data_IF_606652536855
#
_entry.id   IF_606652536855
#
_cell.length_a   1.000
_cell.length_b   1.000
_cell.length_c   1.000
_cell.angle_alpha   90.00
_cell.angle_beta   90.00
_cell.angle_gamma   90.00
#
_symmetry.space_group_name_H-M   'P 1'
#
loop_
_entity.id
_entity.type
_entity.pdbx_description
1 polymer ?
#
# COMPACT_ATOMS: atom_id res chain seq x y z
N UNK A 1 -10.81 32.74 -6.86
CA UNK A 1 -11.40 31.79 -5.88
C UNK A 1 -12.58 30.54 -6.26
N UNK A 2 -12.21 29.97 -6.99
CA UNK A 2 -13.51 28.85 -7.65
C UNK A 2 -14.19 28.69 -6.79
N UNK A 3 -13.94 27.87 -5.79
CA UNK A 3 -14.55 27.37 -4.49
C UNK A 3 -15.68 28.83 -3.87
N UNK A 4 -16.18 29.79 -4.57
CA UNK A 4 -16.68 30.63 -4.12
C UNK A 4 -17.71 31.68 -5.34
N UNK A 5 -17.68 30.84 -6.09
CA UNK A 5 -17.91 30.86 -7.57
C UNK A 5 -19.33 30.14 -8.05
N UNK A 6 -20.10 30.72 -7.57
CA UNK A 6 -21.68 29.97 -8.03
C UNK A 6 -21.90 30.08 -9.76
N UNK A 7 -21.18 28.87 -10.48
CA UNK A 7 -21.43 28.20 -11.78
C UNK A 7 -22.14 28.08 -12.04
N UNK A 8 -23.64 29.04 -12.69
CA UNK A 8 -24.94 28.53 -13.17
C UNK A 8 -25.30 27.61 -14.04
N UNK A 9 -23.90 26.14 -13.93
CA UNK A 9 -23.86 24.60 -14.30
C UNK A 9 -23.58 23.95 -13.53
N UNK A 10 -24.68 22.58 -12.96
CA UNK A 10 -25.40 21.93 -12.46
C UNK A 10 -24.08 21.20 -12.30
N UNK A 11 -23.18 20.48 -12.91
CA UNK A 11 -21.81 19.77 -13.23
C UNK A 11 -20.62 20.50 -12.86
N UNK A 12 -20.44 21.94 -12.93
CA UNK A 12 -19.47 22.85 -12.21
C UNK A 12 -19.81 23.06 -10.71
N UNK A 13 -20.46 23.39 -10.21
CA UNK A 13 -20.92 22.78 -8.87
C UNK A 13 -20.94 21.86 -8.14
N UNK A 14 -21.28 20.66 -8.79
CA UNK A 14 -20.54 19.16 -7.77
C UNK A 14 -19.26 19.29 -8.35
N UNK A 15 -18.71 19.48 -9.43
CA UNK A 15 -17.16 19.09 -9.62
C UNK A 15 -16.34 20.36 -8.22
N UNK A 16 -16.61 21.38 -8.23
CA UNK A 16 -16.58 22.39 -6.91
C UNK A 16 -16.60 21.84 -5.75
N UNK A 17 -18.04 20.79 -5.45
CA UNK A 17 -18.15 20.63 -3.70
C UNK A 17 -16.87 19.43 -3.92
N UNK A 18 -17.14 18.48 -4.95
CA UNK A 18 -16.18 17.37 -4.75
C UNK A 18 -14.67 17.56 -4.63
N UNK A 19 -14.11 18.54 -5.11
CA UNK A 19 -13.13 19.16 -5.18
C UNK A 19 -12.60 19.62 -3.51
N UNK A 20 -13.62 20.67 -2.70
CA UNK A 20 -13.92 21.23 -1.50
C UNK A 20 -13.43 20.01 -0.62
N UNK A 21 -14.70 18.55 -0.48
CA UNK A 21 -14.80 17.61 0.25
C UNK A 21 -13.42 17.14 0.50
N UNK A 22 -12.88 16.88 -0.95
CA UNK A 22 -11.42 16.09 -1.05
C UNK A 22 -9.97 17.04 -0.22
N UNK A 23 -10.48 18.46 -0.49
CA UNK A 23 -9.43 19.13 0.64
C UNK A 23 -9.98 18.71 2.36
N UNK A 24 -10.95 19.30 2.26
CA UNK A 24 -11.31 18.88 4.07
C UNK A 24 -11.22 17.79 4.34
N UNK A 25 -11.35 16.50 3.74
CA UNK A 25 -11.12 15.16 4.25
C UNK A 25 -9.83 14.80 3.63
N UNK A 26 -8.62 15.21 2.98
CA UNK A 26 -7.54 15.04 3.32
C UNK A 26 -6.71 15.80 4.20
N UNK A 27 -7.40 17.11 4.69
CA UNK A 27 -6.88 17.90 6.22
C UNK A 27 -7.13 17.03 6.89
N UNK A 28 -8.24 16.79 7.64
CA UNK A 28 -9.23 16.02 8.22
C UNK A 28 -8.04 14.41 8.49
N UNK A 29 -7.88 14.11 7.45
CA UNK A 29 -7.09 12.68 7.78
C UNK A 29 -5.57 13.10 7.69
N UNK A 30 -5.02 14.26 7.80
CA UNK A 30 -3.83 14.28 7.95
C UNK A 30 -3.86 15.00 9.71
N UNK A 31 -4.64 15.66 9.65
CA UNK A 31 -4.53 15.84 11.67
C UNK A 31 -4.82 14.55 12.26
N UNK A 32 -5.99 13.89 11.77
CA UNK A 32 -6.12 12.62 12.33
C UNK A 32 -4.70 11.33 12.35
N UNK A 33 -3.66 11.87 11.55
CA UNK A 33 -2.70 10.80 11.47
C UNK A 33 -1.64 11.52 11.87
N UNK A 34 -1.24 12.95 11.94
CA UNK A 34 -0.29 13.14 13.13
C UNK A 34 0.05 12.84 14.45
N UNK A 35 -1.52 12.55 14.92
CA UNK A 35 -1.32 12.35 16.01
C UNK A 35 -1.29 10.45 16.44
N UNK A 36 -1.32 9.73 15.16
CA UNK A 36 -1.02 8.54 15.66
C UNK A 36 0.59 7.73 15.78
N UNK A 37 0.61 7.30 16.88
CA UNK A 37 2.27 6.57 17.22
C UNK A 37 1.89 5.35 16.83
N UNK A 38 2.37 4.47 16.24
CA UNK A 38 2.98 2.90 15.98
C UNK A 38 3.32 2.62 16.82
N UNK A 39 3.33 1.29 17.65
CA UNK A 39 3.78 0.14 18.51
C UNK A 39 5.13 -0.45 18.34
N UNK A 40 5.66 -0.11 16.95
CA UNK A 40 7.02 -0.71 16.87
C UNK A 40 8.19 1.05 16.63
N UNK A 41 8.99 0.18 16.64
CA UNK A 41 10.58 1.50 15.95
C UNK A 41 10.12 1.68 14.57
N UNK A 42 9.07 0.72 14.27
CA UNK A 42 8.78 0.39 12.35
C UNK A 42 9.95 1.34 11.50
N UNK A 43 10.68 0.73 11.11
CA UNK A 43 11.81 0.59 9.96
C UNK A 43 11.42 1.28 8.58
N UNK A 44 11.59 2.34 8.29
CA UNK A 44 11.21 3.14 7.35
C UNK A 44 12.33 3.65 5.80
N UNK A 45 13.03 2.29 5.78
CA UNK A 45 14.44 2.28 4.73
C UNK A 45 14.62 2.10 3.52
N UNK A 46 13.35 1.51 2.83
CA UNK A 46 12.72 1.59 1.36
C UNK A 46 11.02 2.32 1.00
N UNK A 47 10.80 2.13 -0.09
CA UNK A 47 9.82 2.89 -0.42
C UNK A 47 8.06 1.86 0.10
N UNK A 48 8.56 0.88 0.17
CA UNK A 48 7.47 -0.32 0.70
C UNK A 48 7.20 -0.24 2.06
N UNK A 49 8.28 0.02 2.61
CA UNK A 49 7.99 0.21 4.01
C UNK A 49 7.32 1.62 4.43
N UNK A 50 7.70 2.46 3.45
CA UNK A 50 7.12 3.84 3.99
C UNK A 50 6.10 3.76 3.79
N UNK A 51 5.24 2.89 2.94
CA UNK A 51 3.80 2.83 2.16
C UNK A 51 3.37 2.18 3.30
N UNK A 52 3.67 0.95 3.50
CA UNK A 52 3.15 0.09 4.68
C UNK A 52 2.77 0.48 5.74
N UNK A 53 4.11 1.79 6.45
CA UNK A 53 3.63 2.39 7.36
C UNK A 53 2.93 3.15 7.45
N UNK A 54 2.03 3.82 6.43
CA UNK A 54 1.06 4.98 6.36
C UNK A 54 0.12 4.18 6.47
N UNK A 55 -0.07 2.67 5.72
CA UNK A 55 -1.22 1.98 6.16
C UNK A 55 -1.68 1.58 7.50
N UNK A 56 -0.34 1.13 8.16
CA UNK A 56 0.16 0.89 10.03
C UNK A 56 -0.90 2.23 10.31
N UNK A 57 -0.61 3.23 10.32
CA UNK A 57 -1.15 4.44 10.65
C UNK A 57 -2.55 4.82 10.48
N UNK A 58 -2.87 4.25 9.12
CA UNK A 58 -4.17 4.19 8.43
C UNK A 58 -4.89 3.20 9.78
N UNK A 59 -4.65 1.86 9.51
CA UNK A 59 -5.35 1.03 10.65
C UNK A 59 -5.39 1.40 11.90
N UNK A 60 -4.52 1.84 12.55
CA UNK A 60 -4.21 2.44 13.86
C UNK A 60 -5.13 3.72 14.11
N UNK A 61 -5.60 4.33 13.10
CA UNK A 61 -6.36 5.38 13.48
C UNK A 61 -8.12 5.23 12.86
N UNK A 62 -8.43 3.55 12.65
CA UNK A 62 -9.85 2.96 12.11
C UNK A 62 -10.76 4.05 13.07
N UNK A 63 -10.78 3.42 14.05
CA UNK A 63 -12.02 3.65 15.54
C UNK A 63 -12.17 5.60 14.76
N UNK A 64 -10.90 6.11 14.99
CA UNK A 64 -11.30 7.82 14.88
C UNK A 64 -11.53 8.25 13.62
N UNK A 65 -11.43 7.32 12.51
CA UNK A 65 -11.97 7.41 11.00
C UNK A 65 -13.26 6.70 10.77
N UNK A 66 -13.77 6.04 12.10
CA UNK A 66 -15.23 4.74 11.96
C UNK A 66 -14.81 3.94 10.73
N UNK A 67 -13.87 3.61 10.93
CA UNK A 67 -13.69 2.85 9.14
C UNK A 67 -13.97 1.28 9.68
N UNK A 68 -14.55 0.87 9.35
CA UNK A 68 -15.18 -0.49 9.74
C UNK A 68 -14.82 -1.44 8.36
N UNK A 69 -14.01 -0.77 7.27
CA UNK A 69 -13.22 -2.14 6.62
C UNK A 69 -13.11 -1.10 5.47
N UNK A 70 -11.07 -1.00 5.44
CA UNK A 70 -10.18 -0.59 4.95
C UNK A 70 -9.84 -1.31 3.79
N UNK A 71 -9.40 -0.50 2.10
CA UNK A 71 -9.23 -1.18 1.45
C UNK A 71 -7.86 -0.21 0.72
N UNK A 72 -6.47 -1.09 1.04
CA UNK A 72 -4.89 -0.06 0.32
C UNK A 72 -4.64 -0.45 -0.84
N UNK A 73 -4.07 -0.26 -1.46
CA UNK A 73 -2.84 -0.27 -2.62
C UNK A 73 -1.79 0.52 -2.27
N UNK A 74 -0.88 -0.48 -2.26
CA UNK A 74 0.49 -0.46 -1.98
C UNK A 74 1.67 -0.81 -3.06
N UNK A 75 2.33 -0.56 -3.78
CA UNK A 75 2.93 -0.39 -5.17
C UNK A 75 4.60 -0.41 -4.77
N UNK A 76 5.18 -1.62 -5.37
CA UNK A 76 7.06 -1.40 -5.46
C UNK A 76 7.04 -2.02 -6.74
N UNK A 77 7.78 -0.74 -7.57
CA UNK A 77 8.19 -0.95 -8.85
C UNK A 77 9.86 -1.02 -9.14
N UNK A 78 9.86 -1.34 -10.24
CA UNK A 78 11.32 -2.02 -10.73
C UNK A 78 11.73 -3.76 -11.25
N UNK A 79 10.45 -4.12 -11.53
CA UNK A 79 10.33 -5.22 -11.65
C UNK A 79 10.15 -5.91 -13.33
N UNK A 80 10.86 -4.24 -14.23
CA UNK A 80 10.65 -4.66 -15.19
C UNK A 80 12.02 -4.88 -16.12
N UNK A 81 13.03 -5.44 -15.61
CA UNK A 81 14.48 -5.60 -15.48
C UNK A 81 14.53 -7.10 -16.61
N UNK A 82 15.64 -6.28 -17.91
CA UNK A 82 15.86 -7.32 -18.65
C UNK A 82 17.19 -8.04 -18.41
N UNK A 83 18.17 -7.68 -17.65
CA UNK A 83 19.67 -7.50 -16.96
C UNK A 83 19.60 -8.08 -15.51
N UNK A 84 21.00 -8.34 -15.18
CA UNK A 84 21.50 -8.75 -13.87
C UNK A 84 20.54 -9.08 -12.97
N UNK A 85 19.35 -10.30 -13.28
CA UNK A 85 18.24 -10.06 -13.11
C UNK A 85 18.50 -10.79 -11.44
N UNK A 86 19.45 -12.23 -11.69
CA UNK A 86 19.52 -12.51 -10.18
C UNK A 86 19.85 -11.68 -8.79
N UNK A 87 20.60 -10.95 -9.10
CA UNK A 87 21.20 -9.82 -8.45
C UNK A 87 19.84 -8.46 -8.09
N UNK A 88 19.43 -8.68 -8.92
CA UNK A 88 18.23 -7.20 -8.60
C UNK A 88 16.83 -8.08 -8.31
N UNK A 89 16.68 -9.18 -8.57
CA UNK A 89 15.55 -9.72 -7.60
C UNK A 89 15.41 -10.36 -6.49
N UNK A 90 17.52 -10.72 -6.26
CA UNK A 90 17.54 -11.20 -4.32
C UNK A 90 17.38 -9.33 -4.11
N UNK A 91 17.76 -8.59 -4.21
CA UNK A 91 18.15 -7.08 -3.87
C UNK A 91 16.44 -6.56 -3.31
N UNK A 92 15.61 -7.15 -4.22
CA UNK A 92 13.94 -6.64 -3.94
C UNK A 92 13.18 -7.56 -3.34
N UNK A 93 13.83 -8.31 -3.48
CA UNK A 93 12.77 -9.59 -2.15
C UNK A 93 13.46 -9.20 -1.07
N UNK A 94 14.51 -8.74 -0.72
CA UNK A 94 15.44 -8.61 0.71
C UNK A 94 14.28 -7.57 0.69
N UNK A 95 13.53 -6.50 -0.04
CA UNK A 95 13.26 -5.32 0.53
C UNK A 95 11.12 -5.78 0.67
N UNK A 96 11.58 -6.46 0.03
CA UNK A 96 10.01 -7.15 0.14
C UNK A 96 9.66 -7.97 1.37
N UNK A 97 10.73 -8.40 1.63
CA UNK A 97 11.48 -9.64 3.33
C UNK A 97 10.99 -8.27 4.59
N UNK A 98 11.80 -7.16 4.57
CA UNK A 98 12.46 -6.10 5.23
C UNK A 98 10.46 -5.73 5.76
N UNK A 99 10.01 -5.09 4.23
CA UNK A 99 8.65 -4.29 4.81
C UNK A 99 7.58 -5.59 5.41
N UNK A 100 7.46 -6.39 4.73
CA UNK A 100 6.63 -7.59 5.70
C UNK A 100 6.70 -7.98 6.87
N UNK A 101 7.72 -8.01 7.53
CA UNK A 101 8.58 -8.52 8.67
C UNK A 101 8.11 -7.43 9.31
N UNK A 102 8.74 -5.78 9.24
CA UNK A 102 7.65 -5.01 10.02
C UNK A 102 6.57 -4.39 10.20
N UNK A 103 5.51 -4.39 8.89
CA UNK A 103 4.79 -4.35 8.81
C UNK A 103 3.56 -5.60 9.66
N UNK A 104 4.34 -6.44 9.49
CA UNK A 104 3.47 -7.78 10.53
C UNK A 104 3.49 -7.56 12.03
N UNK A 105 5.07 -7.49 12.82
CA UNK A 105 5.02 -6.69 13.96
C UNK A 105 4.55 -5.83 14.29
N UNK A 106 4.12 -4.63 13.42
CA UNK A 106 3.40 -3.53 14.17
C UNK A 106 1.99 -4.27 14.03
N UNK A 107 1.54 -4.72 12.71
CA UNK A 107 0.39 -5.30 12.80
C UNK A 107 -0.43 -6.54 14.37
N UNK A 108 0.75 -7.15 14.85
CA UNK A 108 0.70 -7.86 16.44
C UNK A 108 0.66 -6.98 17.23
N UNK A 109 1.87 -6.08 17.39
CA UNK A 109 1.62 -4.75 18.40
C UNK A 109 0.18 -4.47 18.47
N UNK A 110 -0.13 -4.38 17.35
CA UNK A 110 -1.53 -3.42 17.28
C UNK A 110 -2.69 -4.19 17.64
N UNK A 111 -2.21 -5.49 18.22
CA UNK A 111 -3.80 -6.00 17.87
C UNK A 111 -4.56 -6.65 16.59
N UNK A 112 -3.84 -6.17 15.66
CA UNK A 112 -5.07 -6.02 14.48
C UNK A 112 -4.33 -7.17 13.56
N UNK A 113 -3.65 -7.85 13.39
CA UNK A 113 -3.10 -8.82 12.87
C UNK A 113 -3.77 -9.84 12.36
N UNK A 114 -5.16 -10.26 13.10
CA UNK A 114 -6.21 -11.50 13.02
C UNK A 114 -7.25 -10.57 12.27
N UNK A 115 -7.30 -9.26 11.98
CA UNK A 115 -8.28 -8.88 10.82
C UNK A 115 -7.48 -8.03 9.76
N UNK A 116 -6.05 -8.34 9.20
CA UNK A 116 -5.42 -7.67 8.06
C UNK A 116 -5.29 -9.13 7.37
N UNK A 117 -5.82 -8.51 6.12
CA UNK A 117 -5.36 -9.75 4.76
C UNK A 117 -3.99 -8.69 3.98
N UNK A 118 -3.07 -9.30 3.35
CA UNK A 118 -2.17 -8.55 2.31
C UNK A 118 -2.15 -9.78 1.28
N UNK A 119 -2.64 -9.54 0.06
CA UNK A 119 -2.53 -9.71 -1.41
C UNK A 119 -1.53 -9.37 -2.15
N UNK A 120 -0.70 -10.15 -2.85
CA UNK A 120 0.36 -9.78 -3.91
C UNK A 120 -0.49 -9.55 -5.09
N UNK A 121 0.01 -8.87 -6.21
CA UNK A 121 -0.91 -8.21 -7.72
C UNK A 121 0.62 -8.35 -8.51
N UNK A 122 0.47 -8.64 -9.65
CA UNK A 122 1.29 -7.92 -10.77
C UNK A 122 0.89 -8.05 -12.34
N UNK A 123 1.34 -7.13 -12.69
CA UNK A 123 1.06 -7.01 -14.43
C UNK A 123 1.37 -8.44 -15.31
N UNK A 124 2.50 -8.70 -14.56
CA UNK A 124 3.43 -9.93 -15.14
C UNK A 124 3.54 -10.76 -14.82
N UNK A 125 4.24 -11.91 -15.43
CA UNK A 125 5.32 -12.99 -15.00
C UNK A 125 6.24 -12.86 -15.52
N UNK A 126 6.66 -14.07 -15.64
CA UNK A 126 8.08 -14.14 -16.54
C UNK A 126 8.25 -15.89 -16.74
N UNK A 127 8.91 -15.92 -18.08
CA UNK A 127 9.41 -16.99 -18.50
C UNK A 127 10.42 -17.59 -17.76
N UNK A 128 9.99 -18.84 -18.07
CA UNK A 128 11.21 -20.27 -17.28
C UNK A 128 12.51 -20.19 -18.09
N UNK A 129 12.83 -19.62 -19.52
CA UNK A 129 13.51 -19.75 -20.33
C UNK A 129 14.26 -18.68 -20.29
N UNK A 130 15.66 -18.50 -20.24
CA UNK A 130 16.68 -17.42 -20.60
C UNK A 130 16.39 -16.84 -22.17
N UNK A 131 16.49 -15.63 -22.07
CA UNK A 131 16.94 -14.67 -23.00
C UNK A 131 18.10 -14.19 -23.00
N UNK A 132 19.27 -14.52 -22.56
CA UNK A 132 20.43 -14.56 -22.57
C UNK A 132 21.30 -13.32 -21.79
N UNK A 133 20.30 -12.38 -21.16
CA UNK A 133 20.79 -11.23 -19.97
C UNK A 133 19.23 -11.48 -18.69
N UNK A 134 18.57 -12.45 -19.11
CA UNK A 134 17.43 -13.03 -18.20
C UNK A 134 16.29 -13.78 -18.40
N UNK A 135 14.84 -13.27 -18.53
CA UNK A 135 14.12 -13.38 -18.47
C UNK A 135 12.98 -12.92 -19.27
N UNK A 136 12.07 -13.41 -20.04
CA UNK A 136 10.92 -12.46 -20.49
C UNK A 136 10.01 -12.03 -20.17
N UNK A 137 8.50 -11.66 -20.03
CA UNK A 137 7.50 -11.35 -19.84
C UNK A 137 6.87 -12.69 -20.44
N UNK A 138 5.71 -13.15 -19.04
CA UNK A 138 5.01 -14.20 -18.92
C UNK A 138 3.43 -14.27 -18.36
N UNK A 139 2.73 -14.84 -18.85
CA UNK A 139 1.37 -15.12 -18.31
C UNK A 139 1.13 -15.98 -16.74
N UNK A 140 0.33 -15.84 -15.92
CA UNK A 140 -0.30 -16.73 -14.92
C UNK A 140 1.56 -16.39 -13.59
N UNK A 141 1.44 -15.93 -13.13
CA UNK A 141 2.39 -15.39 -11.84
C UNK A 141 2.12 -15.67 -10.58
N UNK A 142 3.30 -16.29 -9.63
CA UNK A 142 3.12 -16.73 -8.25
C UNK A 142 3.05 -15.86 -7.58
N UNK A 143 1.41 -15.52 -6.88
CA UNK A 143 1.08 -14.67 -5.75
C UNK A 143 1.05 -15.32 -4.43
N UNK A 144 1.11 -14.92 -3.61
CA UNK A 144 0.98 -15.09 -1.92
C UNK A 144 -0.39 -14.06 -1.12
N UNK A 145 -0.83 -15.03 -0.03
CA UNK A 145 -1.37 -14.16 0.57
C UNK A 145 -0.96 -14.28 2.13
N UNK A 146 -0.90 -13.35 2.92
CA UNK A 146 -0.09 -13.11 4.17
C UNK A 146 -1.83 -12.67 5.35
N UNK A 147 -2.06 -13.32 6.87
CA UNK A 147 -3.17 -12.48 7.03
C UNK A 147 -2.87 -13.65 8.53
N UNK A 148 -3.07 -13.05 9.69
CA UNK A 148 -3.31 -13.79 10.89
C UNK A 148 -4.71 -14.63 11.19
N UNK A 149 -5.97 -13.99 10.07
CA UNK A 149 -6.70 -14.75 10.31
C UNK A 149 -6.95 -15.90 9.35
N UNK A 150 -6.11 -15.91 8.66
CA UNK A 150 -6.02 -16.92 7.82
C UNK A 150 -5.67 -18.31 8.28
N UNK A 151 -6.86 -19.40 7.90
CA UNK A 151 -6.43 -20.47 8.23
C UNK A 151 -6.02 -21.62 7.79
N UNK A 152 -4.52 -21.37 7.23
CA UNK A 152 -4.13 -22.17 6.50
C UNK A 152 -4.23 -23.79 6.44
N UNK A 153 -3.77 -24.78 5.23
CA UNK A 153 -3.46 -25.89 5.10
C UNK A 153 -2.64 -26.31 4.68
#
# INVERSE_FOLDING_TARGET
NITAQRHGNAYSEAYARAFLDSIENTVTLGRTLEGVKLKTNYPARNGLERELQQVAKLIASHEARHAERDFFFVSVGGWDMHSMMKQRLDASFRNIDAALTSFVAEMEAQKMWESVALATESEFARTLDSNGGGSDHAWAGQHFIISGGLKGG
#
